data_IF_983314786735
#
_entry.id   IF_983314786735
#
_cell.length_a   1.000
_cell.length_b   1.000
_cell.length_c   1.000
_cell.angle_alpha   90.00
_cell.angle_beta   90.00
_cell.angle_gamma   90.00
#
_symmetry.space_group_name_H-M   'P 1'
#
loop_
_entity.id
_entity.type
_entity.pdbx_description
1 polymer ?
#
# COMPACT_ATOMS: atom_id res chain seq x y z
N UNK A 1 7.02 14.59 -12.73
CA UNK A 1 6.27 13.17 -13.52
C UNK A 1 5.54 12.12 -12.62
N UNK A 2 6.22 12.51 -10.92
CA UNK A 2 5.36 11.30 -10.38
C UNK A 2 4.11 12.16 -9.89
N UNK A 3 3.82 13.35 -10.10
CA UNK A 3 2.62 14.58 -10.05
C UNK A 3 1.90 14.11 -10.91
N UNK A 4 1.75 14.07 -11.76
CA UNK A 4 1.79 13.89 -13.24
C UNK A 4 1.03 12.56 -13.27
N UNK A 5 1.66 11.56 -12.87
CA UNK A 5 0.97 10.43 -12.41
C UNK A 5 0.05 10.18 -11.28
N UNK A 6 0.27 11.06 -10.25
CA UNK A 6 -1.02 10.90 -9.28
C UNK A 6 -2.02 11.52 -9.71
N UNK A 7 -2.16 12.50 -10.52
CA UNK A 7 -3.11 13.39 -11.01
C UNK A 7 -4.07 12.22 -12.03
N UNK A 8 -3.37 11.70 -13.11
CA UNK A 8 -3.98 10.44 -13.49
C UNK A 8 -4.37 9.58 -12.96
N UNK A 9 -3.87 9.48 -11.82
CA UNK A 9 -4.65 7.91 -10.70
C UNK A 9 -5.46 8.33 -9.64
N UNK A 10 -5.80 9.78 -10.01
CA UNK A 10 -7.21 10.46 -9.06
C UNK A 10 -8.66 10.41 -10.20
N UNK A 11 -8.18 9.80 -11.44
CA UNK A 11 -9.71 10.11 -12.68
C UNK A 11 -9.58 7.97 -12.66
N UNK A 12 -10.23 7.18 -12.18
CA UNK A 12 -10.72 5.99 -12.30
C UNK A 12 -10.58 4.97 -13.83
N UNK A 13 -10.78 6.30 -14.72
CA UNK A 13 -10.70 5.70 -16.25
C UNK A 13 -9.55 5.40 -16.45
N UNK A 14 -8.11 6.04 -16.07
CA UNK A 14 -7.14 5.82 -15.86
C UNK A 14 -6.25 4.71 -15.71
N UNK A 15 -6.71 4.02 -14.67
CA UNK A 15 -6.19 2.86 -13.57
C UNK A 15 -6.13 2.02 -14.43
N UNK A 16 -6.81 1.20 -15.37
CA UNK A 16 -6.43 -0.17 -16.09
C UNK A 16 -4.82 0.21 -16.77
N UNK A 17 -5.40 1.78 -17.73
CA UNK A 17 -3.93 1.76 -18.51
C UNK A 17 -2.73 2.04 -17.69
N UNK A 18 -2.75 2.67 -16.37
CA UNK A 18 -1.58 2.28 -15.73
C UNK A 18 -1.33 1.32 -15.06
N UNK A 19 -1.81 0.68 -14.72
CA UNK A 19 -1.61 -1.51 -14.52
C UNK A 19 -1.25 -1.97 -15.57
N UNK A 20 -1.93 -1.75 -16.65
CA UNK A 20 -1.10 -2.29 -18.08
C UNK A 20 0.49 -1.85 -18.55
N UNK A 21 0.40 -1.06 -17.64
CA UNK A 21 1.56 -0.08 -18.11
C UNK A 21 3.04 -0.61 -17.32
N UNK A 22 2.32 -1.42 -16.63
CA UNK A 22 3.63 -1.68 -15.66
C UNK A 22 3.72 -0.80 -14.31
N UNK A 23 3.00 0.31 -13.88
CA UNK A 23 3.12 1.01 -13.18
C UNK A 23 3.23 1.14 -11.75
N UNK A 24 2.23 -0.24 -11.51
CA UNK A 24 2.71 -0.83 -9.67
C UNK A 24 4.04 -1.23 -9.63
N UNK A 25 4.23 -2.11 -10.71
CA UNK A 25 6.11 -2.82 -10.26
C UNK A 25 6.79 -1.35 -10.06
N UNK A 26 6.75 -1.02 -11.48
CA UNK A 26 7.89 0.52 -11.18
C UNK A 26 7.26 1.21 -10.09
N UNK A 27 6.33 1.72 -9.67
CA UNK A 27 6.41 2.44 -8.47
C UNK A 27 6.64 1.43 -7.02
N UNK A 28 6.37 0.37 -7.09
CA UNK A 28 6.58 -0.51 -5.92
C UNK A 28 8.28 -0.30 -5.99
N UNK A 29 8.89 -0.83 -6.98
CA UNK A 29 10.55 -0.82 -7.14
C UNK A 29 11.02 0.55 -6.49
N UNK A 30 10.55 1.38 -6.97
CA UNK A 30 11.10 2.84 -7.10
C UNK A 30 10.68 3.06 -5.13
N UNK A 31 9.83 2.56 -4.78
CA UNK A 31 9.86 2.76 -3.19
C UNK A 31 10.51 2.17 -2.23
N UNK A 32 10.91 1.20 -2.89
CA UNK A 32 12.37 0.45 -2.45
C UNK A 32 13.24 0.82 -2.68
N UNK A 33 13.65 1.19 -3.32
CA UNK A 33 15.12 1.66 -3.83
C UNK A 33 15.37 2.92 -3.17
N UNK A 34 14.40 3.73 -2.93
CA UNK A 34 14.31 4.81 -2.35
C UNK A 34 14.52 5.38 -0.88
N UNK A 35 14.56 4.11 0.12
CA UNK A 35 13.96 3.94 1.30
C UNK A 35 15.28 4.77 2.16
N UNK A 36 16.11 4.43 1.88
CA UNK A 36 17.31 4.86 2.25
C UNK A 36 18.25 6.04 1.65
N UNK A 37 17.07 6.47 0.70
CA UNK A 37 17.88 8.15 -0.17
C UNK A 37 17.47 9.05 0.61
N UNK A 38 18.03 10.62 0.35
CA UNK A 38 18.31 12.04 1.36
C UNK A 38 16.38 12.42 0.96
N UNK A 39 15.92 11.82 -0.33
CA UNK A 39 14.80 12.30 -1.14
C UNK A 39 13.47 11.30 -1.04
N UNK A 40 13.61 9.91 -0.02
CA UNK A 40 12.57 9.00 0.45
C UNK A 40 11.25 10.21 0.47
N UNK A 41 11.44 10.80 1.19
CA UNK A 41 10.03 11.76 1.97
C UNK A 41 8.66 12.22 0.73
N UNK A 42 9.86 13.14 0.42
CA UNK A 42 8.98 13.12 -1.10
C UNK A 42 8.49 11.94 -2.58
N UNK A 43 9.26 11.33 -2.14
CA UNK A 43 9.01 10.42 -3.19
C UNK A 43 8.21 9.51 -2.67
N UNK A 44 8.18 9.03 -1.48
CA UNK A 44 7.30 7.90 -0.62
C UNK A 44 5.65 8.51 -1.06
N UNK A 45 5.72 10.01 -0.30
CA UNK A 45 4.54 10.54 -0.50
C UNK A 45 3.51 10.48 -1.80
N UNK A 46 4.21 10.37 -2.62
CA UNK A 46 3.53 10.65 -3.95
C UNK A 46 3.39 9.16 -4.53
N UNK A 47 4.25 8.37 -4.59
CA UNK A 47 4.36 6.95 -4.59
C UNK A 47 3.21 6.11 -3.94
N UNK A 48 2.93 6.42 -2.61
CA UNK A 48 1.90 5.92 -1.75
C UNK A 48 0.58 6.72 -1.91
N UNK A 49 0.67 8.01 -2.37
CA UNK A 49 -0.72 8.76 -2.91
C UNK A 49 -1.37 7.69 -4.62
N UNK A 50 -0.41 7.59 -4.84
CA UNK A 50 -0.44 6.66 -6.35
C UNK A 50 -0.78 5.46 -6.37
N UNK A 51 -0.37 4.69 -5.33
CA UNK A 51 -1.11 3.19 -5.11
C UNK A 51 -2.23 3.47 -4.54
N UNK A 52 -2.35 4.54 -3.24
CA UNK A 52 -3.79 4.21 -2.32
C UNK A 52 -5.00 4.24 -3.35
N UNK A 53 -4.55 5.36 -4.70
CA UNK A 53 -5.72 5.92 -5.74
C UNK A 53 -5.96 4.32 -6.50
N UNK A 54 -5.20 3.84 -6.87
CA UNK A 54 -4.95 2.49 -7.73
C UNK A 54 -5.46 1.03 -7.40
N UNK A 55 -5.26 1.33 -5.77
CA UNK A 55 -5.49 -0.41 -5.41
C UNK A 55 -6.69 -0.20 -4.21
N UNK A 56 -7.27 1.49 -3.82
CA UNK A 56 -8.22 0.99 -3.58
C UNK A 56 -9.82 0.44 -4.37
N UNK A 57 -10.31 -0.84 -3.19
CA UNK A 57 -11.42 -1.16 -3.82
C UNK A 57 -11.48 -2.14 -5.36
N UNK A 58 -9.53 -2.06 -5.65
CA UNK A 58 -9.56 -2.99 -6.37
C UNK A 58 -8.67 -4.53 -5.94
N UNK A 59 -9.57 -5.74 -6.07
CA UNK A 59 -8.94 -6.85 -5.76
C UNK A 59 -7.42 -7.19 -6.74
N UNK A 60 -7.58 -6.91 -7.81
CA UNK A 60 -6.63 -7.38 -8.81
C UNK A 60 -5.29 -6.41 -8.85
N UNK A 61 -5.28 -4.94 -8.34
CA UNK A 61 -4.74 -4.51 -7.89
C UNK A 61 -3.74 -4.52 -6.59
N UNK A 62 -4.39 -4.68 -5.67
CA UNK A 62 -3.97 -4.86 -4.60
C UNK A 62 -3.25 -6.36 -4.34
N UNK A 63 -3.34 -7.38 -5.29
CA UNK A 63 -2.96 -8.97 -5.61
C UNK A 63 -1.61 -8.50 -6.01
N UNK A 64 -1.90 -7.69 -7.57
CA UNK A 64 -0.40 -7.39 -7.92
C UNK A 64 0.44 -6.29 -7.10
N UNK A 65 0.27 -5.78 -6.59
CA UNK A 65 0.90 -4.85 -5.69
C UNK A 65 2.09 -5.64 -4.65
N UNK A 66 0.78 -6.85 -4.15
CA UNK A 66 1.31 -7.76 -3.20
C UNK A 66 2.42 -8.65 -3.74
N UNK A 67 2.27 -9.24 -4.80
CA UNK A 67 3.16 -9.71 -6.00
C UNK A 67 4.36 -9.31 -6.19
N UNK A 68 4.38 -7.75 -6.39
CA UNK A 68 5.51 -6.84 -6.43
C UNK A 68 6.42 -6.53 -4.99
N UNK A 69 5.91 -6.87 -4.09
CA UNK A 69 6.33 -6.71 -2.76
C UNK A 69 6.50 -5.50 -2.11
N UNK A 70 5.37 -4.99 -1.95
CA UNK A 70 4.82 -3.79 -1.60
C UNK A 70 4.71 -3.56 -0.08
N UNK A 71 4.01 -5.16 0.67
CA UNK A 71 3.58 -5.52 1.68
C UNK A 71 5.29 -5.40 2.92
N UNK A 72 6.32 -6.11 3.04
CA UNK A 72 7.36 -5.41 3.75
C UNK A 72 7.56 -3.99 3.32
N UNK A 73 7.90 -3.39 2.79
CA UNK A 73 8.27 -2.29 2.29
C UNK A 73 7.07 -1.42 3.41
N UNK A 74 6.22 -1.20 3.19
CA UNK A 74 4.85 -0.85 3.82
C UNK A 74 4.66 -0.69 5.15
N UNK A 75 4.80 -2.14 5.60
CA UNK A 75 5.23 -2.64 7.30
C UNK A 75 6.42 -1.55 7.52
N UNK A 76 7.75 -1.63 6.74
CA UNK A 76 8.78 -0.99 7.48
C UNK A 76 9.00 0.25 7.29
N UNK A 77 8.27 1.18 6.53
CA UNK A 77 7.55 2.82 6.56
C UNK A 77 6.89 3.22 7.76
N UNK A 78 5.81 2.37 8.10
CA UNK A 78 4.97 2.38 9.02
C UNK A 78 5.41 2.35 10.56
N UNK A 79 6.96 1.14 10.60
CA UNK A 79 7.87 1.43 12.35
C UNK A 79 8.77 2.53 11.97
N UNK A 80 8.79 3.17 10.85
CA UNK A 80 10.36 4.21 10.83
C UNK A 80 9.59 5.43 10.42
N UNK A 81 8.85 5.88 9.87
CA UNK A 81 8.50 7.11 9.21
C UNK A 81 6.89 7.30 9.74
N UNK A 82 7.10 8.22 10.77
CA UNK A 82 5.17 9.01 11.26
C UNK A 82 4.62 9.50 10.41
N UNK A 83 5.18 10.70 10.01
CA UNK A 83 3.74 11.26 8.87
C UNK A 83 3.40 10.21 7.14
N UNK A 84 4.12 9.49 7.30
CA UNK A 84 4.23 8.44 5.91
C UNK A 84 3.66 7.64 6.37
N UNK A 85 3.37 6.98 7.81
CA UNK A 85 2.42 5.82 8.76
C UNK A 85 0.46 6.43 7.97
N UNK A 86 0.62 7.32 7.88
CA UNK A 86 -0.92 7.73 7.47
C UNK A 86 -1.27 7.19 6.17
N UNK A 87 -0.79 7.43 5.13
CA UNK A 87 -1.16 7.17 3.74
C UNK A 87 -0.30 5.72 3.65
N UNK A 88 0.66 4.73 4.40
CA UNK A 88 0.54 3.21 4.10
C UNK A 88 -0.22 2.63 5.04
N UNK A 89 -0.55 2.98 6.37
CA UNK A 89 -1.61 2.27 6.82
C UNK A 89 -2.91 1.70 6.14
N UNK A 90 -3.75 2.67 5.29
CA UNK A 90 -4.77 2.31 4.94
C UNK A 90 -4.41 1.49 3.21
N UNK A 91 -3.26 1.15 2.90
CA UNK A 91 -3.03 0.08 1.98
C UNK A 91 -2.88 -0.79 2.43
N UNK A 92 -2.16 -1.19 3.37
CA UNK A 92 -1.84 -2.10 4.34
C UNK A 92 -3.60 -2.81 4.72
N UNK A 93 -4.01 -2.09 5.64
CA UNK A 93 -5.48 -2.59 5.79
C UNK A 93 -6.42 -3.18 4.70
N UNK A 94 -6.38 -2.46 3.31
CA UNK A 94 -7.07 -2.78 2.54
C UNK A 94 -6.56 -3.92 1.54
N UNK A 95 -5.27 -4.46 1.83
CA UNK A 95 -4.67 -5.59 1.31
C UNK A 95 -5.61 -7.01 2.35
N UNK A 96 -6.08 -6.40 3.57
CA UNK A 96 -6.98 -7.36 3.75
C UNK A 96 -8.04 -8.18 3.30
N UNK A 97 -9.00 -7.26 2.12
CA UNK A 97 -9.55 -7.03 0.87
C UNK A 97 -9.58 -7.57 -0.39
N UNK A 98 -8.50 -7.96 -0.25
CA UNK A 98 -7.41 -8.85 -1.52
C UNK A 98 -8.13 -9.90 -2.04
N UNK A 99 -7.03 -11.02 -2.94
CA UNK A 99 -7.85 -11.98 -3.45
C UNK A 99 -7.00 -12.78 -2.71
N UNK A 100 -7.50 -14.22 -2.97
CA UNK A 100 -6.61 -14.95 -2.15
C UNK A 100 -5.32 -14.85 -2.17
N UNK A 101 -4.94 -15.07 -3.82
CA UNK A 101 -3.15 -14.33 -3.70
C UNK A 101 -2.76 -13.24 -2.52
N UNK A 102 -3.57 -12.33 -2.81
CA UNK A 102 -2.56 -11.17 -1.99
C UNK A 102 -2.68 -11.19 -0.34
N UNK A 103 -3.76 -12.67 0.18
CA UNK A 103 -4.10 -12.51 1.59
C UNK A 103 -2.89 -13.91 1.91
N UNK A 104 -2.81 -14.92 1.14
CA UNK A 104 -1.59 -15.71 1.16
C UNK A 104 0.11 -14.77 1.65
N UNK A 105 0.05 -13.61 0.67
CA UNK A 105 1.46 -12.81 0.68
C UNK A 105 1.03 -12.00 1.90
N UNK A 106 0.11 -11.64 2.34
CA UNK A 106 0.09 -10.56 3.94
C UNK A 106 0.47 -11.89 4.48
N UNK A 107 -0.07 -13.44 5.13
CA UNK A 107 0.20 -14.23 5.66
C UNK A 107 1.82 -14.37 6.18
N UNK A 108 1.91 -14.20 4.89
CA UNK A 108 3.58 -14.52 4.99
C UNK A 108 4.69 -13.81 5.43
N UNK A 109 3.71 -12.56 5.46
CA UNK A 109 4.55 -11.33 5.81
C UNK A 109 3.67 -10.91 7.40
N UNK A 110 3.30 -11.97 7.93
CA UNK A 110 2.70 -11.72 9.50
C UNK A 110 1.50 -10.85 9.16
N UNK A 111 0.69 -10.72 8.69
CA UNK A 111 -0.15 -9.54 8.45
C UNK A 111 -1.48 -9.84 9.83
N UNK A 112 -1.54 -10.45 10.02
CA UNK A 112 -2.46 -11.27 10.98
C UNK A 112 -1.83 -10.34 12.27
N UNK A 113 -0.50 -10.74 13.06
CA UNK A 113 -0.35 -9.93 14.00
C UNK A 113 -0.05 -8.27 13.60
N UNK A 114 0.66 -7.49 12.62
CA UNK A 114 0.67 -6.68 12.53
C UNK A 114 -1.16 -5.68 13.05
N UNK A 115 -1.97 -6.83 12.27
CA UNK A 115 -3.38 -5.77 12.40
C UNK A 115 -3.82 -5.66 14.17
N UNK A 116 -3.26 -6.82 14.81
CA UNK A 116 -3.67 -7.08 16.06
C UNK A 116 -3.21 -6.08 17.07
N UNK A 117 -1.31 -5.60 16.77
CA UNK A 117 -0.46 -4.95 16.90
C UNK A 117 -1.13 -3.28 17.07
N UNK A 118 -2.02 -3.28 15.86
CA UNK A 118 -2.90 -1.90 15.56
C UNK A 118 -4.12 -1.34 16.69
N UNK A 119 -4.24 -2.67 17.26
CA UNK A 119 -5.64 -2.42 18.17
C UNK A 119 -5.41 -2.11 19.33
N UNK A 120 -3.78 -1.75 19.78
CA UNK A 120 -3.45 -0.61 20.46
C UNK A 120 -3.61 0.67 20.14
N UNK A 121 -3.74 1.28 18.91
CA UNK A 121 -3.12 2.62 18.77
C UNK A 121 -5.23 3.07 18.59
N UNK A 122 -5.49 4.16 19.34
CA UNK A 122 -7.19 4.31 19.31
C UNK A 122 -7.70 4.98 18.08
N UNK A 123 -6.88 5.78 17.33
CA UNK A 123 -7.34 5.84 15.65
C UNK A 123 -7.09 5.04 14.99
N UNK A 124 -6.31 3.66 14.90
CA UNK A 124 -6.65 2.79 14.05
C UNK A 124 -7.28 1.67 14.37
N UNK A 125 -7.53 1.54 15.54
CA UNK A 125 -8.16 0.31 15.93
C UNK A 125 -9.45 -0.35 14.99
N UNK A 126 -10.50 0.51 14.72
CA UNK A 126 -11.45 0.50 13.78
C UNK A 126 -11.16 -0.41 12.42
N UNK A 127 -9.77 0.50 11.89
CA UNK A 127 -9.74 0.31 10.55
C UNK A 127 -9.50 -1.10 10.96
N UNK A 128 -8.69 -1.39 11.88
CA UNK A 128 -7.81 -2.85 12.33
C UNK A 128 -8.58 -3.72 12.59
N UNK A 129 -9.59 -3.40 13.38
CA UNK A 129 -11.09 -5.04 13.54
C UNK A 129 -11.66 -5.29 11.98
N UNK A 130 -11.77 -4.23 11.22
CA UNK A 130 -12.39 -4.19 10.34
C UNK A 130 -11.22 -5.57 9.07
N UNK A 131 -9.97 -4.75 9.28
CA UNK A 131 -9.47 -5.72 8.55
C UNK A 131 -9.14 -7.58 8.80
N UNK A 132 -9.36 -7.30 10.30
CA UNK A 132 -9.08 -8.65 10.92
C UNK A 132 -10.23 -9.75 10.52
N UNK A 133 -11.52 -8.85 10.82
CA UNK A 133 -13.03 -9.27 10.48
C UNK A 133 -13.12 -9.95 9.08
N UNK A 134 -12.50 -9.08 8.28
CA UNK A 134 -12.98 -9.67 5.95
C UNK A 134 -11.58 -10.27 6.26
N UNK A 135 -10.53 -10.33 6.50
CA UNK A 135 -9.69 -11.72 6.50
C UNK A 135 -10.18 -13.05 6.92
#
# INVERSE_FOLDING_TARGET
MLKFIKNLSMLATTHDSLQNSGAIETLTDLLGSSIDSPGFREISNQVLNIMYNLCRLSKTRQEDAALNGIIPILQKIVKTEWPLKEFALPILCDMAHSGKIGRKILWQNKGLQFYISLLADKYWQVTALDAIFIW
#
